data_IF_146824025836
#
_entry.id   IF_146824025836
#
_cell.length_a   1.000
_cell.length_b   1.000
_cell.length_c   1.000
_cell.angle_alpha   90.00
_cell.angle_beta   90.00
_cell.angle_gamma   90.00
#
_symmetry.space_group_name_H-M   'P 1'
#
loop_
_entity.id
_entity.type
_entity.pdbx_description
1 polymer ?
#
# COMPACT_ATOMS: atom_id res chain seq x y z
N UNK A 1 -9.20 4.96 47.35
CA UNK A 1 -9.77 4.04 47.03
C UNK A 1 -11.01 4.30 47.30
N UNK A 2 -11.97 4.69 46.12
CA UNK A 2 -13.32 4.71 45.62
C UNK A 2 -13.92 4.15 44.67
N UNK A 3 -14.52 2.96 44.44
CA UNK A 3 -15.34 2.44 43.13
C UNK A 3 -16.44 2.94 43.10
N UNK A 4 -16.70 3.49 41.62
CA UNK A 4 -17.94 2.94 41.37
C UNK A 4 -18.46 2.87 40.19
N UNK A 5 -19.43 2.27 40.76
CA UNK A 5 -20.59 1.52 40.38
C UNK A 5 -20.71 1.10 38.82
N UNK A 6 -21.22 0.20 38.49
CA UNK A 6 -21.60 -0.41 37.34
C UNK A 6 -23.46 -0.02 36.86
N UNK A 7 -23.61 0.52 35.75
CA UNK A 7 -24.98 0.39 35.47
C UNK A 7 -25.26 -0.18 33.97
N UNK A 8 -25.88 -1.38 33.28
CA UNK A 8 -25.96 -1.51 32.27
C UNK A 8 -27.64 -1.23 32.61
N UNK A 9 -28.40 -0.81 31.52
CA UNK A 9 -29.85 -1.39 31.30
C UNK A 9 -30.25 -2.17 30.12
N UNK A 10 -30.87 -3.29 30.74
CA UNK A 10 -31.96 -4.24 29.89
C UNK A 10 -32.88 -3.54 28.72
N UNK A 11 -33.18 -4.33 27.79
CA UNK A 11 -34.15 -3.78 27.00
C UNK A 11 -34.03 -4.30 25.35
N UNK A 12 -34.43 -5.92 24.68
CA UNK A 12 -35.93 -6.18 25.03
C UNK A 12 -37.06 -5.70 25.06
N UNK A 13 -37.60 -6.17 23.81
CA UNK A 13 -38.61 -6.01 22.97
C UNK A 13 -39.27 -7.05 22.02
N UNK A 14 -39.01 -8.61 21.89
CA UNK A 14 -39.84 -9.53 21.07
C UNK A 14 -41.03 -9.04 20.91
N UNK A 15 -41.82 -8.94 19.77
CA UNK A 15 -43.35 -8.70 19.89
C UNK A 15 -43.73 -10.15 19.09
N UNK A 16 -44.37 -11.46 19.69
CA UNK A 16 -45.22 -11.92 19.11
C UNK A 16 -46.63 -11.83 18.53
N UNK A 17 -46.99 -12.06 17.23
CA UNK A 17 -47.89 -12.82 17.32
C UNK A 17 -49.57 -12.18 17.20
N UNK A 18 -50.22 -12.43 16.28
CA UNK A 18 -51.38 -12.50 15.52
C UNK A 18 -52.13 -12.46 14.59
N UNK A 19 -52.66 -12.99 13.66
CA UNK A 19 -54.22 -13.49 13.72
C UNK A 19 -54.25 -14.79 12.25
N UNK A 20 -54.77 -16.04 13.17
CA UNK A 20 -55.85 -16.17 12.05
C UNK A 20 -56.90 -15.37 11.33
N UNK A 21 -57.30 -16.18 10.05
CA UNK A 21 -58.19 -15.54 9.42
C UNK A 21 -58.54 -17.21 8.48
N UNK A 22 -58.94 -18.07 8.55
CA UNK A 22 -60.13 -18.73 7.65
C UNK A 22 -61.27 -17.93 6.42
N UNK A 23 -60.48 -18.28 5.59
CA UNK A 23 -61.31 -17.90 4.23
C UNK A 23 -61.42 -19.04 3.20
N UNK A 24 -61.84 -20.08 3.00
CA UNK A 24 -61.92 -21.01 1.84
C UNK A 24 -63.12 -20.24 1.49
N UNK A 25 -63.17 -19.77 0.13
CA UNK A 25 -63.70 -19.40 -0.90
C UNK A 25 -63.54 -20.46 -1.85
N UNK A 26 -64.70 -21.22 -1.89
CA UNK A 26 -64.35 -22.24 -3.75
C UNK A 26 -64.62 -21.32 -4.23
N UNK A 27 -63.77 -20.85 -5.54
CA UNK A 27 -64.13 -21.18 -6.81
C UNK A 27 -64.28 -21.59 -7.75
N UNK A 28 -65.26 -22.31 -8.39
CA UNK A 28 -65.58 -23.12 -8.98
C UNK A 28 -64.47 -23.25 -10.51
N UNK A 29 -64.36 -24.08 -11.04
CA UNK A 29 -63.74 -24.53 -11.94
C UNK A 29 -64.62 -24.19 -13.13
N UNK A 30 -64.93 -23.27 -13.42
CA UNK A 30 -65.27 -22.91 -14.81
C UNK A 30 -64.36 -22.99 -15.60
N UNK A 31 -64.25 -24.05 -16.85
CA UNK A 31 -63.79 -24.63 -17.52
C UNK A 31 -63.26 -23.83 -18.99
N UNK A 32 -62.49 -22.71 -18.98
CA UNK A 32 -62.13 -22.16 -20.40
C UNK A 32 -60.28 -22.78 -20.75
N UNK A 33 -60.99 -23.41 -21.79
CA UNK A 33 -59.54 -24.12 -22.96
C UNK A 33 -59.28 -22.41 -23.35
N UNK A 34 -58.31 -22.19 -22.73
CA UNK A 34 -57.19 -21.27 -23.08
C UNK A 34 -56.28 -22.15 -24.36
N UNK A 35 -56.25 -21.93 -25.54
CA UNK A 35 -55.92 -22.54 -26.78
C UNK A 35 -54.62 -21.79 -26.35
N UNK A 36 -53.65 -22.82 -25.76
CA UNK A 36 -52.19 -22.65 -25.11
C UNK A 36 -51.21 -21.94 -26.98
N UNK A 37 -51.75 -21.65 -27.88
CA UNK A 37 -50.84 -21.71 -29.42
C UNK A 37 -49.91 -20.08 -29.15
N UNK A 38 -50.11 -19.11 -28.58
CA UNK A 38 -48.98 -17.88 -28.67
C UNK A 38 -49.20 -17.40 -27.08
N UNK A 39 -47.54 -17.39 -26.93
CA UNK A 39 -47.25 -16.37 -25.49
C UNK A 39 -47.61 -15.09 -25.67
N UNK A 40 -47.91 -13.86 -25.31
CA UNK A 40 -47.95 -12.65 -24.89
C UNK A 40 -46.57 -11.86 -25.68
N UNK A 41 -46.73 -11.40 -27.40
CA UNK A 41 -45.05 -10.93 -27.57
C UNK A 41 -44.59 -9.93 -26.60
N UNK A 42 -44.86 -9.22 -25.30
CA UNK A 42 -44.63 -8.32 -24.61
C UNK A 42 -43.10 -9.30 -23.55
N UNK A 43 -43.87 -11.14 -23.53
CA UNK A 43 -42.50 -11.74 -22.64
C UNK A 43 -41.25 -11.58 -23.86
N UNK A 44 -41.24 -11.46 -25.06
CA UNK A 44 -39.65 -11.63 -24.86
C UNK A 44 -38.66 -10.00 -25.54
N UNK A 45 -39.52 -9.00 -25.50
CA UNK A 45 -39.11 -7.49 -25.59
C UNK A 45 -38.55 -7.63 -24.32
N UNK A 46 -39.23 -8.05 -22.97
CA UNK A 46 -38.52 -7.64 -21.47
C UNK A 46 -36.87 -8.81 -21.83
N UNK A 47 -36.64 -9.53 -22.44
CA UNK A 47 -35.75 -9.74 -22.29
C UNK A 47 -34.22 -9.44 -23.16
N UNK A 48 -34.63 -8.30 -23.85
CA UNK A 48 -33.81 -7.41 -25.05
C UNK A 48 -33.27 -6.40 -23.92
N UNK A 49 -33.97 -6.08 -23.26
CA UNK A 49 -33.89 -4.88 -22.05
C UNK A 49 -33.19 -5.30 -20.85
N UNK A 50 -33.60 -6.46 -20.57
CA UNK A 50 -32.48 -6.89 -19.13
C UNK A 50 -30.71 -7.50 -19.51
N UNK A 51 -30.68 -7.98 -21.26
CA UNK A 51 -29.40 -7.71 -21.53
C UNK A 51 -28.81 -6.23 -21.37
N UNK A 52 -29.85 -5.21 -21.59
CA UNK A 52 -28.89 -3.62 -21.81
C UNK A 52 -28.51 -3.23 -20.56
N UNK A 53 -29.40 -3.72 -19.59
CA UNK A 53 -29.18 -3.46 -17.81
C UNK A 53 -27.70 -3.97 -17.65
N UNK A 54 -28.39 -5.08 -17.66
CA UNK A 54 -26.80 -5.98 -17.49
C UNK A 54 -26.04 -6.54 -18.77
N UNK A 55 -25.29 -5.13 -18.87
CA UNK A 55 -23.68 -5.49 -19.76
C UNK A 55 -23.29 -6.80 -20.00
N UNK A 56 -23.88 -7.66 -21.39
CA UNK A 56 -22.83 -8.96 -20.88
C UNK A 56 -21.69 -8.54 -21.20
N UNK A 57 -20.64 -8.71 -19.97
CA UNK A 57 -19.71 -8.46 -19.81
C UNK A 57 -19.12 -10.17 -20.36
N UNK A 58 -18.09 -9.96 -21.64
CA UNK A 58 -17.42 -11.37 -21.63
C UNK A 58 -17.13 -11.96 -20.79
N UNK A 59 -16.75 -13.29 -20.49
CA UNK A 59 -16.05 -14.08 -19.32
C UNK A 59 -15.10 -13.47 -19.20
N UNK A 60 -14.34 -13.35 -20.49
CA UNK A 60 -12.85 -12.18 -20.94
C UNK A 60 -12.25 -11.15 -19.32
N UNK A 61 -13.25 -10.81 -20.15
CA UNK A 61 -13.81 -8.94 -19.16
C UNK A 61 -13.96 -9.16 -18.20
N UNK A 62 -14.47 -9.87 -17.37
CA UNK A 62 -14.65 -10.15 -16.23
C UNK A 62 -13.38 -10.91 -15.36
N UNK A 63 -12.72 -11.59 -16.20
CA UNK A 63 -11.27 -12.10 -15.56
C UNK A 63 -10.18 -10.81 -15.40
N UNK A 64 -10.23 -9.80 -16.53
CA UNK A 64 -9.30 -8.82 -17.21
C UNK A 64 -9.59 -7.93 -15.80
N UNK A 65 -10.57 -7.40 -15.41
CA UNK A 65 -11.06 -6.87 -14.35
C UNK A 65 -11.20 -7.01 -13.11
N UNK A 66 -11.20 -8.49 -13.21
CA UNK A 66 -10.87 -9.42 -11.43
C UNK A 66 -9.44 -8.51 -11.08
N UNK A 67 -8.61 -9.50 -11.89
CA UNK A 67 -6.86 -9.29 -12.35
C UNK A 67 -6.02 -8.20 -11.89
N UNK A 68 -7.05 -6.91 -12.67
CA UNK A 68 -6.75 -5.81 -12.27
C UNK A 68 -6.83 -5.07 -11.44
N UNK A 69 -7.57 -5.12 -10.68
CA UNK A 69 -8.53 -5.08 -9.51
C UNK A 69 -7.62 -5.61 -8.29
N UNK A 70 -6.87 -7.07 -8.36
CA UNK A 70 -5.88 -7.54 -7.31
C UNK A 70 -4.50 -6.56 -7.85
N UNK A 71 -4.03 -7.05 -8.92
CA UNK A 71 -2.83 -5.97 -9.46
C UNK A 71 -2.93 -4.64 -8.56
N UNK A 72 -3.93 -3.92 -8.87
CA UNK A 72 -3.81 -2.63 -7.97
C UNK A 72 -3.84 -2.99 -6.26
N UNK A 73 -4.26 -3.56 -6.00
CA UNK A 73 -4.08 -3.99 -4.72
C UNK A 73 -2.91 -4.44 -3.71
N UNK A 74 -2.06 -5.27 -4.78
CA UNK A 74 -1.09 -5.87 -4.74
C UNK A 74 0.20 -4.69 -4.67
N UNK A 75 0.17 -3.69 -5.92
CA UNK A 75 1.01 -2.31 -5.57
C UNK A 75 0.48 -1.56 -4.69
N UNK A 76 -0.84 -1.22 -3.99
CA UNK A 76 -0.76 -0.27 -2.95
C UNK A 76 -0.18 -0.97 -1.79
N UNK A 77 0.05 -2.15 -1.61
CA UNK A 77 0.87 -2.86 -0.99
C UNK A 77 1.93 -2.87 -0.51
N UNK A 78 2.80 -2.95 -1.49
CA UNK A 78 4.00 -2.77 -2.01
C UNK A 78 4.37 -1.22 -1.56
N UNK A 79 3.42 -0.31 -2.12
CA UNK A 79 3.35 1.42 -2.00
C UNK A 79 3.44 1.49 -0.37
N UNK A 80 2.63 0.72 0.41
CA UNK A 80 2.30 0.93 1.71
C UNK A 80 3.61 0.59 2.69
N UNK A 81 4.21 -1.09 2.47
CA UNK A 81 5.89 -1.11 3.22
C UNK A 81 6.71 -0.87 2.74
N UNK A 82 7.10 0.09 1.40
CA UNK A 82 7.69 0.89 0.92
C UNK A 82 7.93 2.29 1.89
N UNK A 83 6.84 2.70 1.77
CA UNK A 83 6.59 4.02 2.99
C UNK A 83 7.21 3.48 4.35
N UNK A 84 6.36 2.77 4.86
CA UNK A 84 7.17 2.30 6.38
C UNK A 84 8.62 2.21 6.52
N UNK A 85 9.27 1.75 4.98
CA UNK A 85 10.25 1.26 5.37
C UNK A 85 11.23 2.74 5.36
N UNK A 86 10.71 3.92 4.75
CA UNK A 86 11.01 4.93 4.27
C UNK A 86 10.99 5.52 5.96
N UNK A 87 9.88 5.60 6.56
CA UNK A 87 9.24 6.43 7.79
C UNK A 87 10.34 5.57 9.28
N UNK A 88 10.88 4.50 9.19
CA UNK A 88 11.52 3.57 10.23
C UNK A 88 12.84 4.17 10.05
N UNK A 89 13.35 4.12 8.73
CA UNK A 89 14.67 4.66 8.47
C UNK A 89 14.61 6.03 8.90
N UNK A 90 14.11 7.15 8.53
CA UNK A 90 14.14 8.59 8.71
C UNK A 90 13.64 8.56 10.58
N UNK A 91 13.10 8.00 11.14
CA UNK A 91 12.90 8.08 12.57
C UNK A 91 14.21 7.57 13.31
N UNK A 92 15.12 6.50 12.79
CA UNK A 92 16.39 5.73 13.10
C UNK A 92 17.53 6.97 12.86
N UNK A 93 17.38 7.84 11.56
CA UNK A 93 18.36 9.18 11.97
C UNK A 93 18.00 10.01 12.47
N UNK A 94 16.53 10.58 12.72
CA UNK A 94 16.17 11.83 13.60
C UNK A 94 16.99 11.21 15.30
N UNK A 95 16.22 10.27 15.37
CA UNK A 95 16.78 9.89 16.65
C UNK A 95 18.45 9.76 17.21
N UNK A 96 19.14 9.28 16.28
CA UNK A 96 20.46 9.39 15.91
C UNK A 96 21.24 11.20 15.72
N UNK A 97 20.62 12.14 14.85
CA UNK A 97 20.75 13.48 14.98
C UNK A 97 20.58 13.92 16.40
N UNK A 98 19.59 13.76 17.38
CA UNK A 98 19.16 14.05 18.73
C UNK A 98 20.21 13.35 19.71
N UNK A 99 20.90 12.27 19.40
CA UNK A 99 21.78 11.93 20.70
C UNK A 99 23.14 12.45 20.05
N UNK A 100 23.55 12.46 18.63
CA UNK A 100 24.68 13.46 18.44
C UNK A 100 24.28 15.28 19.31
N UNK A 101 23.42 15.70 19.20
CA UNK A 101 23.06 16.76 19.91
C UNK A 101 23.28 16.81 21.35
N UNK A 102 22.83 15.77 21.64
CA UNK A 102 23.11 15.43 23.58
C UNK A 102 24.21 15.36 23.98
N UNK A 103 24.89 14.65 22.98
CA UNK A 103 26.89 14.07 23.21
C UNK A 103 27.43 15.69 22.64
N UNK A 104 27.05 16.60 22.35
CA UNK A 104 27.19 17.55 22.06
C UNK A 104 27.27 18.97 23.11
N UNK A 105 26.01 18.92 23.20
CA UNK A 105 25.85 19.30 24.64
C UNK A 105 26.65 19.10 26.23
N UNK A 106 26.47 17.87 26.34
CA UNK A 106 27.70 17.04 27.35
C UNK A 106 28.63 17.77 27.25
N UNK A 107 28.98 17.63 26.12
CA UNK A 107 30.63 18.06 25.69
C UNK A 107 30.97 19.39 25.88
N UNK A 108 29.98 20.40 25.59
CA UNK A 108 30.23 21.53 26.21
C UNK A 108 30.17 21.49 27.74
N UNK A 109 29.66 20.97 28.37
CA UNK A 109 29.17 21.00 29.89
C UNK A 109 30.47 20.77 30.54
N UNK A 110 30.89 19.29 30.07
CA UNK A 110 31.97 18.60 30.72
C UNK A 110 33.43 19.85 30.22
N UNK A 111 33.69 20.70 28.75
CA UNK A 111 34.36 21.55 29.11
C UNK A 111 34.70 23.01 29.46
N UNK A 112 33.24 23.19 30.07
CA UNK A 112 33.70 24.09 31.28
C UNK A 112 33.56 24.04 32.84
N UNK A 113 33.34 22.85 33.04
CA UNK A 113 33.64 22.17 34.55
C UNK A 113 34.88 21.73 34.20
N UNK A 114 35.81 21.46 33.46
CA UNK A 114 37.22 21.12 33.44
C UNK A 114 37.64 22.90 33.53
N UNK A 115 37.61 24.17 33.04
CA UNK A 115 37.82 25.25 32.90
C UNK A 115 38.01 25.82 34.24
N UNK A 116 36.71 25.36 35.03
CA UNK A 116 36.35 26.05 36.31
C UNK A 116 37.34 25.32 37.25
N UNK A 117 37.24 23.61 37.27
CA UNK A 117 38.16 23.29 38.04
C UNK A 117 39.88 23.69 38.20
N UNK A 118 40.52 24.11 36.65
CA UNK A 118 41.50 24.12 35.86
C UNK A 118 42.09 25.53 37.06
N UNK A 119 40.94 26.52 36.83
CA UNK A 119 41.15 27.91 37.72
C UNK A 119 41.13 28.15 38.86
N UNK A 120 40.68 27.03 39.70
CA UNK A 120 40.93 26.54 40.85
C UNK A 120 41.93 26.23 41.41
N UNK A 121 42.59 25.32 40.36
CA UNK A 121 44.00 24.97 40.98
C UNK A 121 43.68 23.00 41.40
N UNK A 122 42.58 23.12 41.26
CA UNK A 122 42.14 21.21 41.28
C UNK A 122 42.58 20.51 40.40
N UNK A 123 43.01 19.27 41.05
CA UNK A 123 42.86 17.92 39.82
C UNK A 123 41.51 17.68 39.46
N UNK A 124 41.91 17.36 38.51
CA UNK A 124 40.86 17.38 37.00
C UNK A 124 40.03 15.56 37.26
N UNK A 125 39.00 15.55 37.81
CA UNK A 125 38.63 14.28 37.78
C UNK A 125 38.44 13.19 36.86
N UNK A 126 39.17 11.94 36.42
CA UNK A 126 39.30 11.55 35.06
C UNK A 126 38.19 11.09 34.60
N UNK A 127 36.80 11.51 34.94
CA UNK A 127 35.51 11.48 34.03
C UNK A 127 35.34 12.47 33.27
N UNK A 128 36.06 13.54 33.57
CA UNK A 128 35.63 14.80 32.77
C UNK A 128 36.86 14.41 31.83
N UNK A 129 38.19 13.72 32.23
CA UNK A 129 38.74 13.43 31.04
C UNK A 129 38.70 13.24 29.35
N UNK A 130 37.83 11.89 29.95
CA UNK A 130 37.04 11.05 28.77
C UNK A 130 36.39 11.77 27.95
N UNK A 131 36.79 11.91 26.46
CA UNK A 131 35.97 12.41 25.74
C UNK A 131 34.37 11.53 25.16
N UNK A 132 33.73 12.61 25.22
CA UNK A 132 32.01 12.38 25.20
C UNK A 132 31.95 12.63 23.10
N UNK A 133 31.68 11.38 22.60
CA UNK A 133 31.73 10.85 21.77
C UNK A 133 30.50 10.71 21.19
N UNK A 134 30.12 11.81 20.14
CA UNK A 134 29.54 12.40 19.30
C UNK A 134 28.90 10.52 18.05
N UNK A 135 27.24 9.84 18.59
CA UNK A 135 27.02 9.20 17.70
C UNK A 135 27.00 9.26 16.66
N UNK A 136 26.31 10.17 16.39
CA UNK A 136 26.14 10.98 14.61
C UNK A 136 27.59 10.38 13.87
N UNK A 137 28.26 10.78 14.44
CA UNK A 137 29.90 10.47 13.41
C UNK A 137 30.40 9.45 13.95
N UNK A 138 30.13 8.51 15.11
CA UNK A 138 30.87 7.16 15.46
C UNK A 138 29.37 6.48 15.92
N UNK A 139 28.61 5.94 14.99
CA UNK A 139 27.44 5.54 15.68
C UNK A 139 28.12 4.09 15.85
N UNK A 140 27.42 3.97 17.07
CA UNK A 140 27.87 1.98 17.87
C UNK A 140 27.06 1.15 16.39
N UNK A 141 27.65 -0.09 16.78
CA UNK A 141 26.67 -1.45 16.18
C UNK A 141 25.29 -1.20 15.90
N UNK A 142 24.47 -0.88 17.43
CA UNK A 142 23.04 -0.54 17.97
C UNK A 142 22.78 0.38 16.84
N UNK A 143 23.13 1.31 16.90
CA UNK A 143 22.85 2.84 15.89
C UNK A 143 22.59 2.27 14.47
N UNK A 144 23.45 1.33 14.45
CA UNK A 144 23.80 1.05 12.62
C UNK A 144 22.73 -0.50 12.34
N UNK A 145 22.32 -1.27 13.37
CA UNK A 145 21.19 -2.00 13.42
C UNK A 145 19.89 -1.30 13.11
N UNK A 146 19.22 -0.13 13.89
CA UNK A 146 18.74 0.81 13.72
C UNK A 146 18.38 1.36 12.46
N UNK A 147 19.29 1.63 11.96
CA UNK A 147 19.37 2.24 10.36
C UNK A 147 18.86 0.98 9.44
N UNK A 148 18.86 0.34 9.63
CA UNK A 148 18.32 -0.59 8.40
C UNK A 148 17.04 -0.84 9.13
N UNK A 149 16.09 -0.71 7.66
CA UNK A 149 14.55 -1.56 7.35
C UNK A 149 14.31 -2.95 8.74
N UNK A 150 13.14 -2.70 9.67
CA UNK A 150 12.66 -3.71 10.11
C UNK A 150 12.51 -5.06 9.55
N UNK A 151 13.39 -6.05 9.69
CA UNK A 151 13.41 -7.36 8.65
C UNK A 151 12.04 -7.54 8.56
N UNK A 152 11.07 -7.61 9.24
CA UNK A 152 9.66 -8.55 8.84
C UNK A 152 9.14 -7.19 7.61
N UNK A 153 9.80 -6.13 7.74
CA UNK A 153 8.69 -4.83 6.69
C UNK A 153 9.82 -5.60 4.96
N UNK A 154 10.84 -5.90 5.35
CA UNK A 154 12.05 -6.06 3.68
C UNK A 154 11.07 -7.38 3.67
N UNK A 155 11.33 -8.71 4.27
CA UNK A 155 10.66 -9.47 4.04
C UNK A 155 9.31 -9.67 3.39
N UNK A 156 8.36 -8.64 4.09
CA UNK A 156 7.24 -8.64 3.51
C UNK A 156 6.92 -8.08 1.94
N UNK A 157 7.70 -7.06 2.06
CA UNK A 157 8.45 -5.68 0.25
C UNK A 157 8.70 -7.21 -0.45
N UNK A 158 9.70 -8.03 -0.27
CA UNK A 158 10.64 -9.14 -0.98
C UNK A 158 9.66 -10.10 -2.17
N UNK A 159 8.76 -10.72 -0.25
CA UNK A 159 7.27 -11.46 -0.88
C UNK A 159 6.47 -10.81 -2.04
N UNK A 160 6.38 -9.28 -1.48
CA UNK A 160 5.21 -8.89 -2.97
C UNK A 160 5.75 -8.86 -4.10
N UNK A 161 6.89 -8.03 -4.01
CA UNK A 161 7.56 -7.92 -4.92
C UNK A 161 7.47 -9.76 -6.15
N UNK A 162 8.14 -10.66 -5.51
CA UNK A 162 8.21 -11.95 -6.11
C UNK A 162 6.67 -12.21 -6.31
N UNK A 163 5.64 -11.96 -5.96
CA UNK A 163 4.42 -12.37 -6.33
C UNK A 163 4.01 -11.59 -7.92
N UNK A 164 4.05 -10.62 -7.67
CA UNK A 164 4.22 -9.49 -8.76
C UNK A 164 4.73 -10.11 -10.12
N UNK A 165 5.82 -10.24 -9.64
CA UNK A 165 6.64 -10.98 -10.98
C UNK A 165 6.37 -12.34 -11.79
N UNK A 166 6.07 -13.14 -11.03
CA UNK A 166 5.52 -14.52 -11.38
C UNK A 166 4.39 -14.52 -11.90
N UNK A 167 3.29 -12.99 -11.42
CA UNK A 167 1.81 -12.98 -12.35
C UNK A 167 2.51 -12.54 -13.73
N UNK A 168 3.66 -11.56 -13.76
CA UNK A 168 3.79 -10.60 -14.55
C UNK A 168 4.09 -11.96 -16.02
N UNK A 169 5.28 -12.74 -15.52
CA UNK A 169 6.16 -13.70 -16.53
C UNK A 169 4.35 -15.00 -16.76
N UNK A 170 4.06 -15.12 -15.90
CA UNK A 170 2.98 -15.96 -16.57
C UNK A 170 1.86 -15.11 -17.64
N UNK A 171 1.88 -14.04 -17.82
CA UNK A 171 0.83 -13.70 -18.77
C UNK A 171 1.89 -12.93 -19.98
N UNK A 172 2.88 -13.43 -19.99
CA UNK A 172 3.40 -13.75 -21.24
C UNK A 172 4.21 -14.99 -21.65
N UNK A 173 3.30 -16.05 -21.95
CA UNK A 173 3.95 -17.61 -22.54
C UNK A 173 4.30 -16.97 -24.15
N UNK A 174 6.07 -16.76 -23.97
CA UNK A 174 6.62 -17.07 -25.06
C UNK A 174 7.92 -16.12 -24.96
N UNK A 175 8.57 -15.74 -24.30
CA UNK A 175 9.83 -15.15 -24.52
C UNK A 175 11.33 -16.39 -23.83
N UNK A 176 10.99 -17.45 -24.40
CA UNK A 176 11.77 -18.78 -23.75
C UNK A 176 12.02 -19.99 -24.58
N UNK A 177 12.24 -19.00 -25.70
CA UNK A 177 13.50 -19.73 -26.77
C UNK A 177 14.55 -18.98 -27.03
N UNK A 178 15.83 -19.94 -26.85
CA UNK A 178 17.22 -19.45 -26.65
C UNK A 178 17.46 -18.37 -27.98
N UNK A 179 18.46 -17.59 -27.99
CA UNK A 179 18.87 -16.67 -28.68
C UNK A 179 19.49 -17.21 -29.99
N UNK A 180 18.67 -17.56 -30.76
CA UNK A 180 19.52 -17.55 -32.51
C UNK A 180 19.56 -16.01 -32.71
N UNK A 181 20.93 -15.90 -33.10
CA UNK A 181 21.47 -14.50 -34.00
C UNK A 181 20.76 -14.72 -35.20
N UNK A 182 19.94 -14.02 -35.57
CA UNK A 182 19.01 -13.77 -36.94
C UNK A 182 19.68 -12.71 -37.44
N UNK A 183 20.94 -13.07 -37.94
CA UNK A 183 21.19 -12.28 -39.33
C UNK A 183 20.24 -11.64 -40.15
N UNK A 184 20.34 -10.35 -40.54
CA UNK A 184 20.05 -9.46 -42.17
C UNK A 184 18.50 -10.28 -42.52
N UNK A 185 17.81 -9.42 -42.53
CA UNK A 185 17.47 -9.16 -44.10
C UNK A 185 17.15 -7.62 -44.18
N UNK A 186 17.40 -7.17 -45.07
CA UNK A 186 17.34 -5.05 -45.25
C UNK A 186 16.39 -4.65 -45.82
N UNK A 187 15.65 -3.68 -44.78
CA UNK A 187 14.76 -2.58 -46.11
C UNK A 187 14.09 -2.34 -46.66
N UNK A 188 12.87 -1.58 -46.35
CA UNK A 188 12.42 -0.66 -46.98
C UNK A 188 11.78 0.41 -46.22
N UNK A 189 12.39 1.57 -46.08
CA UNK A 189 11.99 3.02 -45.67
C UNK A 189 10.64 3.50 -46.07
N UNK A 190 10.31 4.14 -44.57
CA UNK A 190 9.23 5.33 -44.54
C UNK A 190 10.95 6.55 -44.13
N UNK A 191 10.85 7.21 -44.86
CA UNK A 191 11.43 8.62 -44.38
C UNK A 191 10.25 9.54 -43.75
N UNK A 192 10.97 10.25 -42.82
CA UNK A 192 10.26 11.33 -42.17
C UNK A 192 9.35 11.85 -41.31
N UNK A 193 9.34 12.19 -39.88
CA UNK A 193 10.08 13.71 -39.70
C UNK A 193 10.07 13.43 -37.99
N UNK A 194 11.20 13.87 -37.85
CA UNK A 194 11.51 14.16 -36.35
C UNK A 194 11.39 15.35 -35.89
N UNK A 195 10.28 15.56 -35.48
CA UNK A 195 10.20 16.73 -34.54
C UNK A 195 10.50 16.92 -33.35
N UNK A 196 12.16 17.30 -32.79
CA UNK A 196 12.48 17.77 -31.84
C UNK A 196 11.94 19.45 -31.81
N UNK A 197 10.90 19.12 -30.20
CA UNK A 197 11.13 20.22 -29.64
C UNK A 197 11.96 19.98 -28.17
N UNK A 198 13.03 19.91 -27.69
CA UNK A 198 13.84 19.73 -26.41
C UNK A 198 13.99 21.62 -26.03
N UNK A 199 13.16 22.10 -25.15
CA UNK A 199 13.21 23.21 -24.82
C UNK A 199 12.91 22.78 -23.17
N UNK A 200 14.98 22.79 -23.27
CA UNK A 200 15.43 22.68 -21.69
C UNK A 200 15.59 24.16 -21.11
N UNK A 201 14.60 24.46 -19.98
CA UNK A 201 14.81 25.26 -19.44
C UNK A 201 15.92 24.97 -18.29
N UNK A 202 16.61 25.04 -18.75
CA UNK A 202 17.84 24.83 -17.97
C UNK A 202 18.33 26.58 -17.72
N UNK A 203 17.90 27.24 -16.50
CA UNK A 203 17.90 28.61 -16.06
C UNK A 203 19.12 28.23 -14.72
N UNK A 204 20.07 29.13 -14.54
CA UNK A 204 20.89 29.07 -13.34
C UNK A 204 21.60 28.16 -12.63
N UNK A 205 22.86 27.91 -13.40
CA UNK A 205 23.98 27.67 -12.16
C UNK A 205 24.98 29.11 -12.33
N UNK A 206 24.66 30.38 -11.35
CA UNK A 206 25.79 30.77 -11.18
C UNK A 206 26.23 30.73 -9.67
N UNK A 207 27.51 30.57 -9.43
CA UNK A 207 28.10 30.76 -8.27
C UNK A 207 28.24 32.19 -7.93
N UNK A 208 28.39 32.49 -7.05
CA UNK A 208 29.13 33.42 -6.14
C UNK A 208 28.14 33.78 -4.84
#
# INVERSE_FOLDING_TARGET
MTIVSRREPHGGDNHEVHGLGDGSQAIAAEDTVLDLSHPPSTYFESQAGIQEWVGVLTVQEARMQKNEKEEKKKQTAIKKVTKDIKVAINKAKAALNWHGIDAWKAEKECKKQVKIIQSQGQTIPADLLIPILDPEKNPTPDDLESLLPPPDLLQLLDSANRILELEHEMRQPGSGIGNIPSQDIENYGMDEDLGYESDSDLSCNLYL
#
